data_IF_998479331267
#
_entry.id   IF_998479331267
#
_cell.length_a   1.000
_cell.length_b   1.000
_cell.length_c   1.000
_cell.angle_alpha   90.00
_cell.angle_beta   90.00
_cell.angle_gamma   90.00
#
_symmetry.space_group_name_H-M   'P 1'
#
loop_
_entity.id
_entity.type
_entity.pdbx_description
1 polymer ?
#
# COMPACT_ATOMS: atom_id res chain seq x y z
N UNK A 1 33.42 10.19 19.42
CA UNK A 1 32.44 10.07 19.55
C UNK A 1 31.66 10.44 20.47
N UNK A 2 32.25 10.44 21.73
CA UNK A 2 30.77 10.71 22.50
C UNK A 2 30.18 11.92 22.87
N UNK A 3 30.93 12.45 22.34
CA UNK A 3 30.62 14.61 21.76
C UNK A 3 29.06 14.51 20.86
N UNK A 4 29.60 13.66 19.98
CA UNK A 4 28.37 14.13 18.80
C UNK A 4 26.77 13.29 19.23
N UNK A 5 26.03 14.66 19.37
CA UNK A 5 24.42 14.22 19.39
C UNK A 5 23.94 12.95 19.19
N UNK A 6 22.81 12.53 19.76
CA UNK A 6 22.37 11.11 19.08
C UNK A 6 21.66 11.53 17.63
N UNK A 7 21.03 12.10 17.08
CA UNK A 7 20.64 12.15 15.42
C UNK A 7 21.46 12.21 14.84
N UNK A 8 22.56 12.85 14.58
CA UNK A 8 23.16 13.13 14.38
C UNK A 8 24.15 11.94 13.97
N UNK A 9 24.81 11.09 14.97
CA UNK A 9 25.48 9.81 15.00
C UNK A 9 24.14 8.82 14.21
N UNK A 10 23.15 9.16 14.80
CA UNK A 10 22.10 8.34 13.12
C UNK A 10 22.71 8.35 12.29
N UNK A 11 22.33 9.31 11.67
CA UNK A 11 22.46 9.57 10.28
C UNK A 11 23.88 9.14 9.48
N UNK A 12 24.91 8.89 10.84
CA UNK A 12 26.23 8.68 10.22
C UNK A 12 25.91 7.23 10.31
N UNK A 13 25.55 6.58 11.11
CA UNK A 13 25.01 5.27 10.95
C UNK A 13 24.49 4.67 10.31
N UNK A 14 23.49 5.27 9.96
CA UNK A 14 22.59 5.20 8.32
C UNK A 14 23.55 5.02 7.07
N UNK A 15 24.38 6.11 6.98
CA UNK A 15 25.28 6.55 5.95
C UNK A 15 26.31 5.30 5.93
N UNK A 16 26.71 4.72 6.93
CA UNK A 16 27.60 3.55 7.04
C UNK A 16 27.12 2.22 6.64
N UNK A 17 25.61 2.43 7.29
CA UNK A 17 25.25 1.05 6.89
C UNK A 17 24.89 0.58 4.88
N UNK A 18 24.57 2.05 4.14
CA UNK A 18 24.64 2.33 3.00
C UNK A 18 25.49 1.82 2.47
N UNK A 19 26.68 2.36 2.82
CA UNK A 19 28.34 2.51 2.20
C UNK A 19 28.59 0.73 2.48
N UNK A 20 28.24 -0.12 3.31
CA UNK A 20 28.50 -1.17 3.72
C UNK A 20 28.41 -2.22 2.51
N UNK A 21 29.46 -2.78 1.91
CA UNK A 21 29.50 -3.95 0.78
C UNK A 21 29.14 -5.11 0.96
N UNK A 22 29.31 -5.08 2.40
CA UNK A 22 29.09 -7.03 2.74
C UNK A 22 28.97 -7.27 4.39
N UNK A 23 28.37 -8.67 4.72
CA UNK A 23 27.76 -8.97 5.85
C UNK A 23 28.28 -8.57 7.00
N UNK A 24 30.17 -9.05 6.83
CA UNK A 24 31.45 -8.20 8.10
C UNK A 24 30.82 -7.23 8.17
N UNK A 25 31.02 -6.13 7.38
CA UNK A 25 30.94 -4.92 7.21
C UNK A 25 29.21 -3.93 7.62
N UNK A 26 28.53 -4.50 7.23
CA UNK A 26 27.14 -4.42 8.37
C UNK A 26 27.04 -4.92 9.57
N UNK A 27 27.53 -5.84 10.02
CA UNK A 27 27.84 -6.21 11.22
C UNK A 27 28.49 -5.74 12.38
N UNK A 28 29.84 -4.68 11.78
CA UNK A 28 30.54 -3.89 12.82
C UNK A 28 29.68 -2.58 12.63
N UNK A 29 29.02 -2.15 11.56
CA UNK A 29 27.79 -0.81 11.60
C UNK A 29 26.90 -0.76 13.40
N UNK A 30 26.32 -2.22 12.67
CA UNK A 30 25.39 -2.78 14.27
C UNK A 30 26.34 -3.26 15.29
N UNK A 31 27.33 -3.50 15.47
CA UNK A 31 27.85 -3.32 16.93
C UNK A 31 27.57 -1.94 17.36
N UNK A 32 28.41 -1.23 16.59
CA UNK A 32 28.62 -0.10 16.90
C UNK A 32 27.43 0.93 17.20
N UNK A 33 26.11 0.89 16.78
CA UNK A 33 25.54 0.99 16.80
C UNK A 33 24.51 0.53 18.28
N UNK A 34 24.82 -0.19 19.03
CA UNK A 34 24.74 -0.49 20.43
C UNK A 34 24.79 0.31 21.15
N UNK A 35 25.71 1.06 21.00
CA UNK A 35 26.13 2.01 21.98
C UNK A 35 24.92 3.63 21.97
N UNK A 36 23.91 3.51 21.41
CA UNK A 36 23.38 4.34 20.76
C UNK A 36 22.35 4.59 21.80
N UNK A 37 22.14 5.79 22.78
CA UNK A 37 20.89 5.41 23.62
C UNK A 37 19.68 6.54 23.32
N UNK A 38 19.59 5.71 21.90
CA UNK A 38 18.06 6.53 20.96
C UNK A 38 16.93 5.10 20.89
N UNK A 39 15.90 5.77 20.29
CA UNK A 39 14.78 4.46 20.39
C UNK A 39 14.99 4.06 18.63
N UNK A 40 15.19 5.68 18.33
CA UNK A 40 15.47 5.31 16.55
C UNK A 40 16.46 4.57 16.18
N UNK A 41 17.44 3.92 17.26
CA UNK A 41 19.12 3.01 17.16
C UNK A 41 18.05 1.80 17.05
N UNK A 42 17.18 1.24 17.43
CA UNK A 42 16.36 0.08 17.86
C UNK A 42 15.42 0.12 16.39
N UNK A 43 14.78 1.01 16.39
CA UNK A 43 14.27 0.79 14.76
C UNK A 43 15.08 0.47 13.69
N UNK A 44 16.44 1.03 13.49
CA UNK A 44 17.03 0.59 12.50
C UNK A 44 17.87 -0.83 12.14
N UNK A 45 18.05 -1.63 13.96
CA UNK A 45 18.59 -2.28 13.82
C UNK A 45 17.15 -3.79 13.10
N UNK A 46 15.88 -3.38 13.40
CA UNK A 46 14.93 -4.22 13.07
C UNK A 46 14.71 -4.83 11.78
N UNK A 47 15.09 -4.16 10.58
CA UNK A 47 15.53 -4.85 9.25
C UNK A 47 16.34 -5.65 9.74
N UNK A 48 17.56 -5.73 10.21
CA UNK A 48 18.56 -6.57 9.83
C UNK A 48 18.13 -8.11 11.00
N UNK A 49 17.22 -7.66 11.67
CA UNK A 49 16.55 -9.46 12.32
C UNK A 49 16.18 -10.31 11.35
N UNK A 50 15.60 -9.59 10.06
CA UNK A 50 15.03 -10.64 8.98
C UNK A 50 16.42 -11.23 8.43
N UNK A 51 17.69 -10.70 8.49
CA UNK A 51 18.81 -11.11 7.49
C UNK A 51 19.34 -12.17 8.40
N UNK A 52 19.29 -12.84 7.58
CA UNK A 52 20.05 -14.69 8.24
C UNK A 52 21.65 -14.22 8.01
N UNK A 53 22.53 -13.47 7.65
CA UNK A 53 23.64 -13.26 7.59
C UNK A 53 24.10 -12.27 8.35
N UNK A 54 22.84 -11.34 9.00
CA UNK A 54 23.18 -10.46 10.04
C UNK A 54 22.30 -10.45 11.45
N UNK A 55 21.33 -11.24 11.19
CA UNK A 55 20.79 -12.03 12.77
C UNK A 55 21.58 -11.68 14.28
N UNK A 56 22.65 -12.86 13.99
CA UNK A 56 23.36 -12.94 15.35
C UNK A 56 23.60 -11.49 16.23
N UNK A 57 24.03 -10.83 14.90
CA UNK A 57 24.92 -9.70 15.33
C UNK A 57 23.69 -8.75 15.65
N UNK A 58 22.37 -8.57 14.88
CA UNK A 58 21.45 -7.75 14.87
C UNK A 58 20.51 -8.25 16.40
N UNK A 59 20.41 -9.34 16.83
CA UNK A 59 19.67 -9.56 17.75
C UNK A 59 20.52 -9.21 19.14
N UNK A 60 22.23 -9.12 19.15
CA UNK A 60 22.90 -8.29 20.32
C UNK A 60 22.63 -7.02 20.18
N UNK A 61 22.86 -6.69 19.32
CA UNK A 61 22.22 -5.27 19.24
C UNK A 61 21.49 -4.50 19.67
N UNK A 62 20.27 -5.19 19.34
CA UNK A 62 18.87 -4.89 19.58
C UNK A 62 18.68 -4.91 21.24
N UNK A 63 19.21 -5.82 21.59
CA UNK A 63 19.48 -5.88 23.33
C UNK A 63 19.92 -5.54 23.94
N UNK A 64 21.10 -4.80 23.18
CA UNK A 64 22.03 -3.96 23.75
C UNK A 64 21.60 -2.23 24.48
N UNK A 65 21.11 -2.00 23.01
CA UNK A 65 19.99 -0.82 22.65
C UNK A 65 19.31 -1.10 23.62
N UNK A 66 18.13 -1.91 23.63
CA UNK A 66 17.00 -1.49 24.79
C UNK A 66 17.46 -1.84 26.45
N UNK A 67 18.86 -2.74 26.71
CA UNK A 67 19.41 -2.71 27.93
C UNK A 67 19.62 -1.09 28.21
N UNK A 68 20.41 0.26 26.93
CA UNK A 68 20.82 1.25 27.53
C UNK A 68 19.37 2.43 27.42
N UNK A 69 18.25 2.01 26.26
CA UNK A 69 17.29 2.90 26.62
C UNK A 69 16.20 2.81 28.26
N UNK A 70 16.58 2.07 28.52
CA UNK A 70 15.36 1.76 30.28
C UNK A 70 14.08 1.57 30.11
N UNK A 71 13.56 2.86 30.57
CA UNK A 71 11.88 2.87 30.81
C UNK A 71 11.61 3.12 29.51
N UNK A 72 12.00 4.05 28.42
CA UNK A 72 12.08 5.10 27.30
C UNK A 72 11.63 4.01 25.91
N UNK A 73 10.48 4.28 25.30
CA UNK A 73 10.50 3.57 24.19
C UNK A 73 9.66 2.35 24.20
N UNK A 74 9.12 2.31 25.66
CA UNK A 74 8.93 0.33 25.97
C UNK A 74 7.91 -0.14 24.55
N UNK A 75 7.18 0.71 23.84
CA UNK A 75 6.22 0.13 22.58
C UNK A 75 7.29 -0.89 21.70
N UNK A 76 8.08 0.02 21.55
CA UNK A 76 9.84 -0.52 20.39
C UNK A 76 10.67 -1.57 20.96
N UNK A 77 10.69 -1.10 21.90
CA UNK A 77 11.85 -2.39 23.22
C UNK A 77 10.54 -3.71 22.58
N UNK A 78 9.18 -3.44 23.24
CA UNK A 78 8.40 -4.59 23.31
C UNK A 78 8.83 -5.48 21.63
N UNK A 79 8.05 -4.57 20.63
CA UNK A 79 8.59 -5.26 19.72
C UNK A 79 9.63 -5.72 19.23
N UNK A 80 10.98 -5.42 19.00
CA UNK A 80 12.34 -5.79 19.18
C UNK A 80 12.39 -6.65 19.70
N UNK A 81 12.22 -7.20 21.28
CA UNK A 81 12.89 -7.96 22.20
C UNK A 81 11.43 -9.35 21.55
N UNK A 82 10.67 -9.25 21.70
CA UNK A 82 9.65 -10.11 20.92
C UNK A 82 10.22 -10.61 19.75
N UNK A 83 10.82 -10.10 18.79
CA UNK A 83 11.04 -10.26 17.43
C UNK A 83 12.20 -11.05 17.83
N UNK A 84 13.33 -10.68 18.42
CA UNK A 84 14.50 -11.31 18.94
C UNK A 84 14.41 -12.74 19.53
N UNK A 85 13.25 -12.81 20.59
CA UNK A 85 12.95 -14.11 21.26
C UNK A 85 12.18 -15.16 20.39
N UNK A 86 11.55 -15.06 18.87
CA UNK A 86 10.92 -15.30 17.79
C UNK A 86 11.86 -16.13 17.24
N UNK A 87 13.32 -15.56 17.45
CA UNK A 87 14.23 -15.95 16.04
C UNK A 87 15.81 -16.42 16.51
N UNK A 88 16.14 -15.96 18.01
CA UNK A 88 17.90 -15.97 18.23
C UNK A 88 17.66 -17.66 19.45
N UNK A 89 18.65 -18.29 18.86
CA UNK A 89 19.02 -19.78 19.65
C UNK A 89 20.19 -19.13 20.73
N UNK A 90 20.37 -18.44 20.49
CA UNK A 90 21.06 -18.09 22.43
C UNK A 90 20.33 -17.85 23.80
N UNK A 91 20.82 -18.73 24.33
CA UNK A 91 20.08 -18.73 25.71
C UNK A 91 20.30 -17.31 26.49
N UNK A 92 21.40 -16.92 26.35
CA UNK A 92 21.89 -15.81 26.94
C UNK A 92 20.82 -14.20 26.34
N UNK A 93 20.50 -14.05 24.90
CA UNK A 93 20.35 -13.59 24.57
C UNK A 93 18.68 -13.60 24.50
N UNK A 94 18.47 -14.92 24.81
CA UNK A 94 17.08 -14.90 25.55
C UNK A 94 16.78 -14.73 26.09
N UNK A 95 16.91 -15.01 27.48
CA UNK A 95 17.30 -15.31 29.17
C UNK A 95 17.03 -12.84 29.01
N UNK A 96 17.97 -12.35 28.54
CA UNK A 96 18.20 -10.94 28.54
C UNK A 96 16.66 -10.41 27.57
N UNK A 97 16.34 -10.40 26.32
CA UNK A 97 15.35 -10.38 25.86
C UNK A 97 14.18 -10.29 26.79
N UNK A 98 14.14 -11.48 27.22
CA UNK A 98 12.75 -12.26 28.19
C UNK A 98 12.84 -10.82 29.10
N UNK A 99 13.71 -10.51 29.83
CA UNK A 99 13.83 -9.87 30.91
C UNK A 99 13.19 -8.35 30.63
N UNK A 100 13.62 -7.75 29.62
CA UNK A 100 14.14 -6.57 29.01
C UNK A 100 12.48 -6.33 28.19
N UNK A 101 11.87 -7.71 27.99
CA UNK A 101 10.04 -7.20 27.43
C UNK A 101 9.70 -7.49 28.88
N UNK A 102 9.35 -7.89 29.41
CA UNK A 102 8.65 -8.21 31.03
C UNK A 102 9.17 -6.73 31.35
N UNK A 103 10.29 -6.04 31.74
CA UNK A 103 10.47 -4.40 32.30
C UNK A 103 9.39 -3.80 30.94
N UNK A 104 9.35 -3.52 29.82
CA UNK A 104 8.62 -3.05 28.95
C UNK A 104 7.06 -3.24 28.74
N UNK A 105 6.81 -3.97 29.97
CA UNK A 105 5.17 -4.51 30.34
C UNK A 105 4.50 -6.16 29.68
N UNK A 106 5.54 -6.22 29.15
CA UNK A 106 5.36 -8.00 28.58
C UNK A 106 5.56 -7.86 27.25
N UNK A 107 5.48 -9.07 26.56
CA UNK A 107 4.57 -9.51 25.19
C UNK A 107 3.44 -8.86 24.98
N UNK A 108 3.13 -7.93 24.04
CA UNK A 108 2.15 -6.90 23.35
C UNK A 108 1.11 -8.04 23.64
N UNK A 109 0.15 -7.83 24.70
CA UNK A 109 -0.62 -8.73 25.16
C UNK A 109 -1.56 -8.91 23.76
N UNK A 110 -1.40 -10.46 23.10
CA UNK A 110 -2.62 -10.82 22.64
C UNK A 110 -4.43 -10.47 23.19
N UNK A 111 -5.15 -9.47 22.35
CA UNK A 111 -6.29 -9.19 23.20
C UNK A 111 -6.78 -10.49 23.74
N UNK A 112 -7.01 -11.06 24.43
CA UNK A 112 -7.49 -12.84 24.91
C UNK A 112 -8.75 -12.29 24.43
N UNK A 113 -9.02 -13.06 23.21
CA UNK A 113 -10.45 -12.99 23.00
C UNK A 113 -10.88 -14.54 23.04
N UNK A 114 -11.33 -14.40 24.63
CA UNK A 114 -12.85 -15.32 24.49
C UNK A 114 -13.88 -14.64 24.59
N UNK A 115 -13.90 -14.19 23.18
CA UNK A 115 -15.13 -13.46 22.24
C UNK A 115 -16.43 -14.85 22.30
N UNK A 116 -16.99 -14.68 22.98
CA UNK A 116 -18.47 -15.21 22.93
C UNK A 116 -18.88 -14.78 21.27
N UNK A 117 -18.67 -15.90 20.76
CA UNK A 117 -18.92 -15.09 19.17
C UNK A 117 -20.91 -14.66 18.95
N UNK A 118 -21.41 -13.91 19.68
CA UNK A 118 -22.30 -13.43 19.84
C UNK A 118 -22.25 -11.72 19.55
N UNK A 119 -20.71 -11.45 20.17
CA UNK A 119 -20.11 -9.60 19.64
C UNK A 119 -18.78 -9.80 19.02
N UNK A 120 -19.22 -10.44 17.74
CA UNK A 120 -19.03 -9.89 16.51
C UNK A 120 -19.45 -9.10 15.70
N UNK A 121 -20.89 -8.26 16.69
CA UNK A 121 -21.14 -7.17 15.44
C UNK A 121 -19.92 -6.04 14.84
N UNK A 122 -19.82 -6.50 13.99
CA UNK A 122 -18.96 -5.47 13.08
C UNK A 122 -19.28 -4.29 13.68
N UNK A 123 -18.84 -3.04 13.93
CA UNK A 123 -18.92 -1.55 14.24
C UNK A 123 -20.19 -1.49 12.99
N UNK A 124 -21.23 -1.14 13.43
CA UNK A 124 -21.91 -0.89 12.14
C UNK A 124 -21.10 -0.16 11.43
N UNK A 125 -20.73 -0.06 10.09
CA UNK A 125 -20.11 0.31 8.85
C UNK A 125 -20.41 1.27 8.73
N UNK A 126 -19.00 2.15 9.00
CA UNK A 126 -19.23 3.71 8.93
C UNK A 126 -20.22 4.28 7.57
N UNK A 127 -21.15 4.62 8.11
CA UNK A 127 -21.95 5.30 7.02
C UNK A 127 -21.70 6.89 6.06
N UNK A 128 -20.79 6.21 5.06
CA UNK A 128 -20.51 7.24 4.26
C UNK A 128 -22.19 7.42 3.28
N UNK A 129 -21.57 8.85 3.11
CA UNK A 129 -22.47 9.17 2.01
C UNK A 129 -21.57 9.89 0.39
N UNK A 130 -22.32 8.72 -0.30
CA UNK A 130 -21.26 8.98 -1.46
C UNK A 130 -22.53 9.22 -2.77
N UNK A 131 -23.40 9.67 -2.25
CA UNK A 131 -23.85 10.13 -3.66
C UNK A 131 -23.96 10.73 -4.72
N UNK A 132 -22.85 11.96 -4.19
CA UNK A 132 -22.56 12.60 -4.78
C UNK A 132 -21.22 12.24 -5.45
N UNK A 133 -20.40 11.85 -4.80
CA UNK A 133 -19.66 11.02 -6.04
C UNK A 133 -20.15 10.09 -6.93
N UNK A 134 -21.24 9.36 -6.73
CA UNK A 134 -22.28 8.14 -7.58
C UNK A 134 -22.31 9.06 -8.70
N UNK A 135 -22.82 10.29 -8.37
CA UNK A 135 -23.60 11.29 -9.62
C UNK A 135 -22.43 11.93 -10.38
N UNK A 136 -20.95 11.89 -10.15
CA UNK A 136 -20.20 12.37 -10.66
C UNK A 136 -19.24 10.97 -11.62
N UNK A 137 -20.20 9.97 -11.28
CA UNK A 137 -19.43 8.66 -11.75
C UNK A 137 -18.45 8.36 -11.31
N UNK A 138 -17.93 8.80 -10.02
CA UNK A 138 -17.01 8.69 -8.92
C UNK A 138 -16.95 6.94 -7.98
N UNK A 139 -16.21 5.86 -7.72
CA UNK A 139 -16.25 5.08 -7.12
C UNK A 139 -15.00 5.00 -6.61
N UNK A 140 -14.99 4.87 -5.05
CA UNK A 140 -14.00 5.37 -4.06
C UNK A 140 -13.95 3.69 -3.59
N UNK A 141 -12.66 2.63 -3.69
CA UNK A 141 -12.34 1.57 -3.42
C UNK A 141 -10.81 1.57 -2.34
N UNK A 142 -10.68 0.56 -2.28
CA UNK A 142 -8.75 0.37 -1.12
C UNK A 142 -8.74 -0.16 -2.01
N UNK A 143 -7.18 -0.45 -2.83
CA UNK A 143 -5.96 -1.07 -3.17
C UNK A 143 -5.46 -1.86 -1.62
N UNK A 144 -5.59 -2.85 -2.37
CA UNK A 144 -5.96 -3.93 -0.85
C UNK A 144 -4.77 -4.28 -0.31
N UNK A 145 -3.44 -3.97 -1.23
CA UNK A 145 -1.82 -3.70 -1.15
C UNK A 145 -1.74 -2.80 0.13
N UNK A 146 -2.53 -1.81 0.65
CA UNK A 146 -2.84 -1.13 1.57
C UNK A 146 -2.71 -1.94 2.96
N UNK A 147 -3.43 -3.18 2.49
CA UNK A 147 -3.40 -4.50 4.04
C UNK A 147 -2.61 -5.44 3.55
N UNK A 148 -1.32 -5.30 2.50
CA UNK A 148 -0.31 -6.38 2.77
C UNK A 148 -0.14 -7.52 3.45
N UNK A 149 -0.18 -6.67 4.88
CA UNK A 149 -0.27 -7.56 6.03
C UNK A 149 -0.84 -8.76 6.66
N UNK A 150 -1.99 -8.39 5.61
CA UNK A 150 -3.37 -9.05 5.88
C UNK A 150 -3.62 -9.72 4.87
N UNK A 151 -4.41 -11.00 5.14
CA UNK A 151 -5.44 -11.40 4.00
C UNK A 151 -5.52 -10.57 3.21
N UNK A 152 -6.66 -11.18 2.29
CA UNK A 152 -8.04 -10.81 1.00
C UNK A 152 -9.16 -10.59 2.12
N UNK A 153 -9.53 -11.92 2.75
CA UNK A 153 -10.76 -11.39 3.87
C UNK A 153 -10.54 -10.61 4.94
N UNK A 154 -9.44 -9.93 5.26
CA UNK A 154 -9.20 -8.99 6.08
C UNK A 154 -9.44 -7.82 5.46
N UNK A 155 -8.52 -7.79 4.71
CA UNK A 155 -8.32 -6.60 3.19
C UNK A 155 -9.79 -6.06 2.99
N UNK A 156 -10.72 -7.31 2.96
CA UNK A 156 -12.57 -6.90 1.95
C UNK A 156 -12.86 -6.45 3.64
N UNK A 157 -12.90 -7.13 4.72
CA UNK A 157 -13.27 -6.46 6.75
C UNK A 157 -13.04 -5.50 6.44
N UNK A 158 -11.56 -4.67 6.44
CA UNK A 158 -11.51 -3.46 6.45
C UNK A 158 -11.78 -2.16 5.58
N UNK A 159 -11.73 -2.77 4.92
CA UNK A 159 -12.44 -2.14 3.36
C UNK A 159 -14.49 -1.39 3.90
N UNK A 160 -14.87 -2.70 4.25
CA UNK A 160 -16.34 -2.46 4.66
C UNK A 160 -16.50 -2.29 5.95
N UNK A 161 -15.18 -1.94 6.74
CA UNK A 161 -15.57 -1.14 8.42
C UNK A 161 -15.72 0.09 8.10
N UNK A 162 -14.81 0.98 6.60
CA UNK A 162 -14.86 2.44 6.55
C UNK A 162 -16.52 2.89 5.55
N UNK A 163 -17.08 1.50 5.02
CA UNK A 163 -18.24 2.07 4.30
C UNK A 163 -17.97 2.10 2.70
N UNK A 164 -16.49 1.75 2.60
CA UNK A 164 -16.34 1.61 0.65
C UNK A 164 -17.23 0.41 0.22
N UNK A 165 -17.18 0.36 -1.21
CA UNK A 165 -18.02 -0.84 -1.56
C UNK A 165 -17.15 -1.47 -2.52
N UNK A 166 -15.54 -1.06 -2.72
CA UNK A 166 -15.19 -1.58 -3.67
C UNK A 166 -13.63 -1.40 -3.52
N UNK A 167 -12.84 -2.95 -4.51
CA UNK A 167 -11.46 -3.10 -4.04
C UNK A 167 -11.16 -3.04 -5.10
N UNK A 168 -9.79 -2.83 -4.94
CA UNK A 168 -8.99 -3.19 -6.08
C UNK A 168 -7.89 -4.69 -5.36
N UNK A 169 -7.56 -5.72 -6.07
CA UNK A 169 -6.68 -7.12 -5.56
C UNK A 169 -5.62 -6.58 -6.37
N UNK A 170 -4.69 -6.87 -5.48
CA UNK A 170 -3.08 -7.04 -6.18
C UNK A 170 -2.71 -8.87 -6.11
N UNK A 171 -1.85 -9.65 -6.70
CA UNK A 171 -1.49 -10.47 -7.09
C UNK A 171 -0.59 -11.18 -6.10
N UNK A 172 -1.14 -12.71 -5.42
CA UNK A 172 -0.34 -13.50 -4.51
C UNK A 172 -1.00 -13.18 -3.22
N UNK A 173 -1.95 -11.94 -3.07
CA UNK A 173 -2.20 -11.73 -1.64
C UNK A 173 -3.01 -13.02 -0.96
N UNK A 174 -2.19 -13.74 0.31
CA UNK A 174 -3.30 -14.71 1.30
C UNK A 174 -4.71 -14.65 1.08
N UNK A 175 -5.49 -15.36 0.69
CA UNK A 175 -7.21 -15.49 0.49
C UNK A 175 -7.65 -15.44 1.53
N UNK A 176 -7.14 -16.48 3.05
CA UNK A 176 -7.69 -16.39 4.22
C UNK A 176 -6.90 -16.79 5.12
N UNK A 177 -6.95 -16.56 6.81
CA UNK A 177 -6.16 -17.28 7.31
C UNK A 177 -5.92 -19.03 7.24
N UNK A 178 -7.03 -19.65 7.00
CA UNK A 178 -7.30 -21.09 6.48
C UNK A 178 -6.74 -21.88 5.31
N UNK A 179 -6.13 -20.93 4.45
CA UNK A 179 -6.28 -21.28 2.63
C UNK A 179 -4.97 -20.54 2.85
N UNK A 180 -4.17 -20.84 2.35
CA UNK A 180 -2.88 -20.32 1.87
C UNK A 180 -2.91 -20.37 0.05
N UNK A 181 -3.86 -19.72 0.15
CA UNK A 181 -4.26 -19.47 -1.45
C UNK A 181 -3.68 -18.31 -1.89
N UNK A 182 -2.83 -17.99 -3.21
CA UNK A 182 -2.57 -16.79 -3.35
C UNK A 182 -3.71 -16.34 -4.53
N UNK A 183 -4.02 -14.70 -4.03
CA UNK A 183 -4.75 -14.29 -5.14
C UNK A 183 -4.63 -13.66 -6.32
N UNK A 184 -5.33 -14.18 -7.05
CA UNK A 184 -4.90 -14.04 -8.96
C UNK A 184 -5.18 -15.08 -9.87
N UNK A 185 -5.32 -14.62 -11.29
CA UNK A 185 -5.40 -15.38 -12.04
C UNK A 185 -4.71 -16.50 -12.47
N UNK A 186 -4.39 -17.17 -11.29
CA UNK A 186 -3.94 -18.48 -11.43
C UNK A 186 -4.75 -19.66 -10.57
N UNK A 187 -5.82 -18.96 -10.15
CA UNK A 187 -6.94 -19.43 -8.89
C UNK A 187 -7.81 -20.47 -9.61
N UNK A 188 -8.24 -21.67 -9.03
CA UNK A 188 -9.40 -22.28 -9.85
C UNK A 188 -10.28 -21.86 -9.77
N UNK A 189 -11.57 -22.31 -10.63
CA UNK A 189 -12.60 -21.64 -10.89
C UNK A 189 -13.55 -21.96 -8.82
N UNK A 190 -13.14 -22.67 -8.56
CA UNK A 190 -13.77 -23.13 -6.87
C UNK A 190 -13.00 -21.89 -5.76
N UNK A 191 -11.77 -21.74 -6.16
CA UNK A 191 -11.02 -20.56 -5.16
C UNK A 191 -11.91 -18.91 -5.77
N UNK A 192 -12.12 -19.06 -7.15
CA UNK A 192 -12.56 -17.65 -7.28
C UNK A 192 -13.68 -17.91 -6.84
N UNK A 193 -14.64 -18.53 -6.42
CA UNK A 193 -16.11 -18.58 -6.24
C UNK A 193 -16.49 -18.29 -5.05
N UNK A 194 -15.13 -18.68 -3.94
CA UNK A 194 -14.63 -18.43 -2.89
C UNK A 194 -14.47 -17.35 -2.35
N UNK A 195 -13.11 -16.71 -3.09
CA UNK A 195 -12.86 -14.95 -3.25
C UNK A 195 -14.49 -14.02 -2.99
N UNK A 196 -15.30 -14.56 -4.43
CA UNK A 196 -16.52 -13.90 -4.53
C UNK A 196 -17.48 -14.09 -3.40
N UNK A 197 -17.33 -15.32 -2.73
CA UNK A 197 -17.87 -15.54 -1.34
C UNK A 197 -18.07 -14.10 -0.39
N UNK A 198 -16.37 -14.64 -0.17
CA UNK A 198 -15.94 -13.52 0.52
C UNK A 198 -16.02 -12.37 0.77
N UNK A 199 -16.22 -11.28 -0.42
CA UNK A 199 -16.35 -10.26 -1.00
C UNK A 199 -17.70 -9.69 -0.94
N UNK A 200 -18.78 -10.88 -1.61
CA UNK A 200 -20.21 -10.45 -1.36
C UNK A 200 -20.59 -10.57 0.16
N UNK A 201 -20.17 -11.30 0.99
CA UNK A 201 -20.74 -11.18 2.36
C UNK A 201 -20.22 -9.91 2.84
N UNK A 202 -19.41 -9.22 2.51
CA UNK A 202 -19.55 -7.58 2.86
C UNK A 202 -20.08 -6.68 2.16
N UNK A 203 -20.76 -7.20 1.09
CA UNK A 203 -20.91 -5.95 0.12
C UNK A 203 -20.26 -5.84 -0.84
N UNK A 204 -18.91 -6.36 -0.86
CA UNK A 204 -17.87 -5.72 -1.26
C UNK A 204 -17.82 -5.82 -3.01
N UNK A 205 -17.61 -5.08 -3.89
CA UNK A 205 -17.43 -5.63 -5.06
C UNK A 205 -15.35 -5.38 -6.19
N UNK A 206 -15.01 -6.37 -6.11
CA UNK A 206 -13.76 -6.49 -6.88
C UNK A 206 -13.56 -5.65 -8.54
N UNK A 207 -13.32 -4.48 -8.48
CA UNK A 207 -13.44 -3.52 -9.31
C UNK A 207 -12.09 -3.65 -10.47
N UNK A 208 -10.62 -3.56 -9.67
CA UNK A 208 -9.99 -3.95 -10.06
C UNK A 208 -9.02 -4.56 -9.99
N UNK A 209 -7.91 -5.23 -10.79
CA UNK A 209 -6.72 -6.24 -10.31
C UNK A 209 -5.69 -5.71 -11.07
N UNK A 210 -4.63 -5.68 -10.05
CA UNK A 210 -3.18 -4.93 -10.58
C UNK A 210 -2.50 -4.63 -8.79
N UNK A 211 -1.20 -4.04 -9.13
CA UNK A 211 -0.51 -4.57 -10.89
C UNK A 211 -0.13 -5.65 -10.72
N UNK A 212 -0.65 -5.77 -12.38
CA UNK A 212 -0.10 -7.79 -12.68
C UNK A 212 0.74 -7.22 -14.14
N UNK A 213 1.56 -8.14 -14.53
CA UNK A 213 2.04 -8.12 -15.54
C UNK A 213 1.12 -8.63 -16.67
N UNK A 214 1.45 -7.89 -17.90
CA UNK A 214 1.19 -7.83 -19.14
C UNK A 214 2.36 -8.33 -20.01
N UNK A 215 1.94 -9.09 -21.46
CA UNK A 215 3.34 -9.48 -22.79
C UNK A 215 2.65 -9.39 -23.62
N UNK A 216 3.70 -9.40 -24.31
CA UNK A 216 2.78 -9.46 -26.26
C UNK A 216 2.67 -11.30 -26.63
N UNK A 217 2.86 -12.14 -25.62
CA UNK A 217 2.28 -13.23 -25.39
C UNK A 217 0.99 -13.46 -24.79
N UNK A 218 0.08 -13.60 -25.93
CA UNK A 218 -1.36 -13.22 -25.84
C UNK A 218 -1.59 -14.91 -25.28
N UNK A 219 -1.15 -15.81 -25.45
CA UNK A 219 -1.48 -17.11 -24.04
C UNK A 219 -1.45 -16.60 -23.15
N UNK A 220 -0.68 -15.49 -22.29
CA UNK A 220 -0.41 -15.67 -20.91
C UNK A 220 -1.21 -13.93 -21.14
N UNK A 221 -1.43 -13.24 -21.39
CA UNK A 221 -2.10 -12.21 -21.50
C UNK A 221 -3.61 -12.38 -21.41
N UNK A 222 -3.83 -13.56 -22.14
CA UNK A 222 -5.24 -13.63 -22.04
C UNK A 222 -5.80 -14.49 -20.75
N UNK A 223 -4.58 -15.07 -19.94
CA UNK A 223 -4.97 -16.18 -18.73
C UNK A 223 -5.97 -14.84 -17.49
N UNK A 224 -5.30 -13.61 -17.89
CA UNK A 224 -5.40 -12.62 -16.62
C UNK A 224 -6.52 -12.16 -17.40
N UNK A 225 -7.08 -11.86 -18.47
CA UNK A 225 -8.45 -11.33 -19.10
C UNK A 225 -9.22 -12.70 -18.98
N UNK A 226 -9.10 -13.51 -19.03
CA UNK A 226 -10.47 -14.70 -18.65
C UNK A 226 -10.68 -14.71 -16.91
N UNK A 227 -9.37 -14.64 -16.21
CA UNK A 227 -9.57 -13.78 -14.80
C UNK A 227 -10.24 -13.04 -14.73
N UNK A 228 -9.90 -12.40 -15.06
CA UNK A 228 -10.94 -10.78 -15.22
C UNK A 228 -12.37 -10.48 -15.42
N UNK A 229 -12.49 -11.00 -16.59
CA UNK A 229 -13.85 -11.42 -17.28
C UNK A 229 -14.38 -12.19 -16.25
N UNK A 230 -14.14 -13.38 -15.37
CA UNK A 230 -14.99 -14.44 -14.48
C UNK A 230 -14.87 -13.83 -13.23
N UNK A 231 -14.26 -12.75 -12.67
CA UNK A 231 -14.25 -11.85 -11.23
C UNK A 231 -15.48 -11.11 -11.36
N UNK A 232 -15.28 -10.48 -13.24
CA UNK A 232 -16.20 -9.31 -13.42
C UNK A 232 -15.33 -8.06 -12.99
N UNK A 233 -13.89 -7.92 -12.94
CA UNK A 233 -12.90 -6.87 -12.87
C UNK A 233 -13.59 -5.55 -14.31
N UNK A 234 -13.46 -4.61 -14.23
CA UNK A 234 -13.75 -3.56 -15.16
C UNK A 234 -12.11 -2.82 -15.66
N UNK A 235 -11.28 -2.81 -14.84
CA UNK A 235 -9.74 -2.60 -14.87
C UNK A 235 -8.87 -3.70 -14.63
N UNK A 236 -7.73 -3.41 -15.78
CA UNK A 236 -6.55 -4.54 -15.35
C UNK A 236 -5.59 -3.41 -14.77
N UNK A 237 -4.71 -3.27 -13.87
CA UNK A 237 -3.61 -2.26 -13.65
C UNK A 237 -2.33 -3.19 -13.72
N UNK A 238 -1.32 -2.35 -15.09
CA UNK A 238 -0.12 -3.05 -15.10
C UNK A 238 0.49 -2.40 -15.75
N UNK A 239 1.93 -3.14 -15.63
CA UNK A 239 3.27 -2.29 -16.60
C UNK A 239 3.66 -2.77 -17.49
N UNK A 240 2.99 -2.54 -18.34
CA UNK A 240 3.43 -3.65 -19.69
C UNK A 240 4.88 -3.42 -20.61
N UNK A 241 5.68 -4.23 -20.87
CA UNK A 241 6.74 -3.10 -22.44
C UNK A 241 6.25 -3.17 -23.27
N UNK A 242 6.77 -2.18 -24.14
CA UNK A 242 6.03 -1.63 -25.45
C UNK A 242 5.82 -2.18 -26.48
N UNK A 243 6.54 -3.68 -26.72
CA UNK A 243 6.20 -4.62 -27.36
C UNK A 243 5.10 -5.55 -27.20
N UNK A 244 4.48 -4.92 -26.14
CA UNK A 244 3.00 -6.18 -26.14
C UNK A 244 1.44 -5.34 -26.12
N UNK A 245 1.73 -3.82 -26.79
CA UNK A 245 0.83 -2.90 -26.59
C UNK A 245 -0.21 -3.77 -27.69
N UNK A 246 0.21 -4.10 -29.07
CA UNK A 246 -0.34 -4.56 -29.56
C UNK A 246 -1.67 -5.79 -29.60
N UNK A 247 -0.90 -6.89 -28.31
CA UNK A 247 -1.89 -8.12 -28.05
C UNK A 247 -2.59 -7.23 -26.98
N UNK A 248 -2.06 -6.19 -26.09
CA UNK A 248 -2.83 -5.74 -25.35
C UNK A 248 -4.59 -4.79 -25.27
N UNK A 249 -4.52 -4.30 -26.75
CA UNK A 249 -5.55 -3.78 -26.96
C UNK A 249 -6.19 -4.62 -28.02
N UNK A 250 -5.85 -5.48 -28.54
CA UNK A 250 -6.99 -6.71 -29.20
C UNK A 250 -7.15 -6.94 -27.88
N UNK A 251 -7.40 -7.73 -26.75
CA UNK A 251 -7.56 -7.86 -25.76
C UNK A 251 -8.57 -6.95 -25.10
N UNK A 252 -8.04 -6.15 -25.08
CA UNK A 252 -8.67 -4.75 -24.05
C UNK A 252 -10.23 -4.79 -25.27
N UNK A 253 -10.34 -5.08 -26.22
CA UNK A 253 -11.23 -5.02 -27.48
C UNK A 253 -12.14 -6.05 -27.42
N UNK A 254 -11.57 -7.48 -27.27
CA UNK A 254 -12.37 -8.46 -27.22
C UNK A 254 -13.05 -8.55 -26.06
N UNK A 255 -12.60 -8.00 -24.92
CA UNK A 255 -12.95 -8.49 -23.71
C UNK A 255 -13.89 -7.29 -23.08
N UNK A 256 -14.15 -5.89 -23.57
CA UNK A 256 -14.08 -5.34 -23.37
C UNK A 256 -14.15 -4.90 -22.53
N UNK A 257 -12.82 -4.81 -21.58
CA UNK A 257 -11.69 -4.58 -20.16
C UNK A 257 -10.96 -3.67 -20.25
N UNK A 258 -10.67 -2.57 -19.60
CA UNK A 258 -9.53 -1.67 -20.06
C UNK A 258 -8.22 -2.31 -19.07
N UNK A 259 -7.37 -1.66 -19.40
CA UNK A 259 -6.06 -1.32 -19.48
C UNK A 259 -5.34 -0.09 -18.69
N UNK A 260 -5.08 0.24 -17.88
CA UNK A 260 -4.70 1.17 -16.94
C UNK A 260 -3.25 0.96 -16.73
N UNK A 261 -2.33 1.79 -17.25
CA UNK A 261 -1.00 1.99 -16.90
C UNK A 261 -0.28 2.22 -15.21
N UNK A 262 0.03 1.43 -14.92
CA UNK A 262 0.65 2.02 -13.48
C UNK A 262 2.19 3.08 -13.40
N UNK A 263 1.93 3.96 -12.80
CA UNK A 263 3.65 4.81 -12.45
C UNK A 263 3.88 4.65 -11.17
N UNK A 264 5.24 3.73 -11.12
CA UNK A 264 6.16 3.83 -10.26
C UNK A 264 7.39 5.05 -10.20
N UNK A 265 7.44 5.14 -8.99
CA UNK A 265 8.53 6.55 -8.89
C UNK A 265 9.94 5.87 -9.65
N UNK A 266 10.64 7.24 -10.55
CA UNK A 266 12.07 6.88 -11.15
C UNK A 266 12.60 5.92 -10.42
N UNK A 267 13.64 5.34 -11.01
CA UNK A 267 13.99 5.22 -12.43
C UNK A 267 12.46 3.86 -12.81
N UNK A 268 11.33 3.92 -13.21
CA UNK A 268 10.63 2.84 -13.78
C UNK A 268 10.13 2.91 -15.35
N UNK A 269 9.26 2.33 -16.28
CA UNK A 269 9.34 2.68 -17.53
C UNK A 269 8.07 3.68 -17.64
N UNK A 270 6.98 3.73 -17.11
CA UNK A 270 6.08 4.90 -16.34
C UNK A 270 6.16 6.07 -15.62
N UNK A 271 7.48 6.28 -14.80
CA UNK A 271 6.98 7.27 -13.72
C UNK A 271 6.37 8.73 -14.58
N UNK A 272 7.10 8.65 -16.07
CA UNK A 272 6.77 10.28 -16.40
C UNK A 272 5.48 10.26 -17.50
N UNK A 273 4.31 11.00 -17.30
CA UNK A 273 3.36 10.79 -17.99
C UNK A 273 3.34 10.89 -19.78
N UNK A 274 4.57 11.70 -19.77
CA UNK A 274 4.69 11.79 -21.53
C UNK A 274 4.45 10.30 -21.85
N UNK A 275 4.96 9.30 -20.84
CA UNK A 275 5.31 7.71 -21.04
C UNK A 275 4.17 6.92 -21.66
N UNK A 276 3.17 7.72 -20.96
CA UNK A 276 1.20 7.51 -21.37
C UNK A 276 0.81 7.61 -22.63
N UNK A 277 1.13 9.45 -22.61
CA UNK A 277 0.84 9.85 -23.86
C UNK A 277 1.49 8.99 -25.06
N UNK A 278 2.61 8.65 -25.57
CA UNK A 278 3.46 8.01 -26.62
C UNK A 278 2.76 6.54 -26.95
N UNK A 279 2.94 5.72 -25.81
CA UNK A 279 2.40 4.26 -26.12
C UNK A 279 0.84 4.39 -26.23
N UNK A 280 -0.03 5.71 -26.17
CA UNK A 280 -1.15 5.70 -26.16
C UNK A 280 -1.86 6.82 -27.35
N UNK A 281 -1.24 6.78 -27.96
CA UNK A 281 -1.16 7.65 -29.05
C UNK A 281 -1.59 6.57 -30.19
N UNK A 282 -2.91 7.06 -30.77
CA UNK A 282 -3.66 6.57 -32.35
C UNK A 282 -4.21 4.98 -31.25
N UNK A 283 -4.19 4.74 -30.32
CA UNK A 283 -4.62 3.76 -29.82
C UNK A 283 -6.16 3.57 -28.76
N UNK A 284 -6.79 2.20 -28.76
CA UNK A 284 -7.92 2.53 -28.28
C UNK A 284 -7.99 3.34 -26.93
N UNK A 285 -9.42 3.97 -26.41
CA UNK A 285 -9.54 4.74 -25.19
C UNK A 285 -9.77 3.17 -23.99
N UNK A 286 -9.56 2.15 -24.30
CA UNK A 286 -9.37 1.10 -23.29
C UNK A 286 -8.23 1.63 -22.39
N UNK A 287 -7.01 1.77 -22.84
CA UNK A 287 -5.51 1.92 -22.66
C UNK A 287 -5.77 3.78 -22.41
N UNK A 288 -4.90 3.74 -21.06
CA UNK A 288 -4.77 4.87 -20.49
C UNK A 288 -4.16 4.62 -19.03
N UNK A 289 -3.73 5.80 -18.13
CA UNK A 289 -3.17 5.56 -16.78
C UNK A 289 -4.27 5.01 -16.00
N UNK A 290 -3.46 4.31 -14.64
CA UNK A 290 -3.46 4.40 -13.13
C UNK A 290 -2.93 5.65 -12.71
N UNK A 291 -3.27 6.63 -12.66
CA UNK A 291 -2.33 7.78 -12.33
C UNK A 291 -2.21 7.50 -10.62
N UNK A 292 -0.99 7.01 -10.46
CA UNK A 292 -0.17 7.24 -8.97
C UNK A 292 0.01 8.60 -8.55
N UNK A 293 -0.94 9.61 -8.12
CA UNK A 293 -0.37 10.75 -7.63
C UNK A 293 0.94 10.77 -6.55
N UNK A 294 1.16 10.14 -5.83
CA UNK A 294 2.14 9.75 -4.94
C UNK A 294 3.30 9.50 -5.82
N UNK A 295 3.39 8.55 -6.42
CA UNK A 295 4.74 8.34 -7.52
C UNK A 295 5.23 9.34 -8.25
N UNK A 296 3.86 9.62 -8.89
CA UNK A 296 4.78 11.44 -9.34
C UNK A 296 4.95 12.72 -8.17
N UNK A 297 4.46 12.39 -7.09
CA UNK A 297 5.26 13.98 -6.59
C UNK A 297 6.80 12.78 -5.71
N UNK A 298 7.08 11.33 -5.97
CA UNK A 298 8.08 10.63 -5.26
C UNK A 298 9.19 10.80 -6.59
N UNK A 299 8.93 11.19 -7.92
CA UNK A 299 9.21 11.79 -8.72
C UNK A 299 9.76 13.35 -9.29
N UNK A 300 9.48 13.81 -8.51
CA UNK A 300 9.64 15.41 -8.44
C UNK A 300 8.46 15.66 -9.50
N UNK A 301 7.38 15.11 -9.76
CA UNK A 301 6.75 15.86 -10.81
C UNK A 301 5.66 16.21 -10.26
N UNK A 302 4.94 17.06 -10.16
CA UNK A 302 3.65 17.89 -9.51
C UNK A 302 2.51 16.94 -9.75
N UNK A 303 1.85 16.28 -9.38
CA UNK A 303 0.42 15.40 -9.54
C UNK A 303 -0.46 15.79 -10.23
N UNK A 304 -0.71 17.51 -9.46
CA UNK A 304 -1.98 18.05 -10.30
C UNK A 304 -1.31 18.38 -12.23
N UNK A 305 -0.43 18.72 -12.44
CA UNK A 305 0.26 18.99 -13.64
C UNK A 305 0.24 17.97 -14.59
N UNK A 306 0.48 16.73 -14.19
CA UNK A 306 0.25 15.31 -14.42
C UNK A 306 -1.43 14.58 -15.02
N UNK A 307 -1.75 15.30 -14.15
CA UNK A 307 -3.30 14.64 -14.27
C UNK A 307 -3.88 15.94 -15.63
N UNK A 308 -3.51 16.98 -15.91
CA UNK A 308 -4.09 17.66 -16.51
C UNK A 308 -3.44 17.78 -17.63
N UNK A 309 -2.56 16.70 -18.27
CA UNK A 309 -1.22 16.86 -19.03
C UNK A 309 -2.02 15.25 -19.55
N UNK A 310 -2.91 14.63 -18.55
CA UNK A 310 -3.55 13.19 -18.97
C UNK A 310 -4.56 13.14 -19.42
N UNK A 311 -5.23 14.43 -19.51
CA UNK A 311 -6.71 15.05 -20.04
C UNK A 311 -7.55 13.66 -21.31
N UNK A 312 -8.39 13.06 -20.34
CA UNK A 312 -8.98 11.70 -21.62
C UNK A 312 -8.35 10.67 -21.81
N UNK A 313 -7.17 10.30 -20.83
CA UNK A 313 -6.29 9.19 -21.06
C UNK A 313 -6.36 8.62 -19.43
N UNK A 314 -7.09 9.19 -18.37
CA UNK A 314 -7.00 8.38 -17.03
C UNK A 314 -7.99 7.10 -17.21
N UNK A 315 -8.21 6.37 -16.62
CA UNK A 315 -8.66 5.42 -16.42
C UNK A 315 -8.87 5.00 -14.99
N UNK A 316 -8.19 4.76 -13.97
CA UNK A 316 -8.09 4.69 -12.94
C UNK A 316 -6.96 5.49 -12.13
N UNK A 317 -6.97 5.73 -10.71
CA UNK A 317 -6.02 6.19 -9.93
C UNK A 317 -5.77 5.05 -9.20
N UNK A 318 -4.73 5.25 -8.38
CA UNK A 318 -3.97 4.80 -7.14
C UNK A 318 -4.04 6.39 -6.46
N UNK A 319 -4.71 6.37 -5.76
CA UNK A 319 -4.86 8.20 -5.25
C UNK A 319 -4.07 8.08 -3.99
N UNK A 320 -3.28 8.85 -4.41
CA UNK A 320 -2.37 9.28 -2.67
C UNK A 320 -2.19 10.75 -2.50
N UNK A 321 -1.45 11.42 -1.18
CA UNK A 321 -1.30 11.94 -0.67
C UNK A 321 0.11 12.23 -0.16
N UNK A 322 0.87 13.13 0.00
CA UNK A 322 2.22 12.80 0.64
C UNK A 322 2.68 13.74 1.26
N UNK A 323 3.32 13.64 2.70
CA UNK A 323 3.93 14.78 3.69
C UNK A 323 4.86 15.67 2.84
N UNK A 324 5.67 15.16 1.87
CA UNK A 324 6.44 15.91 1.28
C UNK A 324 6.20 15.30 -0.13
N UNK A 325 7.23 16.57 -1.24
CA UNK A 325 7.54 16.14 -2.72
C UNK A 325 8.86 15.21 -2.60
N UNK A 326 9.56 14.21 -3.46
CA UNK A 326 10.11 13.43 -3.06
C UNK A 326 9.95 12.02 -2.39
N UNK A 327 11.24 12.16 -1.14
CA UNK A 327 11.19 10.79 -0.08
C UNK A 327 9.44 10.72 0.41
N UNK A 328 8.64 11.56 0.06
CA UNK A 328 7.74 11.20 1.26
C UNK A 328 6.44 10.04 1.18
N UNK A 329 6.04 9.90 2.75
CA UNK A 329 5.31 9.06 3.20
C UNK A 329 3.96 9.21 2.67
N UNK A 330 3.32 8.36 2.98
CA UNK A 330 1.50 8.63 2.32
C UNK A 330 1.20 8.96 3.88
N UNK A 331 0.18 10.15 3.56
CA UNK A 331 -0.97 11.33 4.79
C UNK A 331 -2.10 11.12 4.38
N UNK A 332 -3.01 11.18 5.22
CA UNK A 332 -4.72 11.71 5.22
C UNK A 332 -4.62 12.71 3.83
N UNK A 333 -5.50 12.56 2.74
CA UNK A 333 -5.47 13.15 1.75
C UNK A 333 -5.85 14.40 2.27
N UNK A 334 -5.30 15.78 1.85
CA UNK A 334 -5.63 16.93 2.08
C UNK A 334 -4.92 17.43 3.20
N UNK A 335 -3.97 16.57 3.45
CA UNK A 335 -2.85 17.25 4.83
C UNK A 335 -1.91 17.01 4.01
N UNK A 336 -1.36 16.82 2.92
CA UNK A 336 -0.07 16.49 1.94
C UNK A 336 0.05 17.48 1.36
N UNK A 337 0.88 17.62 0.56
CA UNK A 337 1.43 18.29 -0.34
C UNK A 337 1.09 18.09 -1.86
N UNK A 338 0.52 17.01 -2.48
CA UNK A 338 -0.25 16.94 -3.58
C UNK A 338 -1.56 17.68 -4.20
N UNK A 339 -1.88 18.63 -3.47
CA UNK A 339 -3.06 19.47 -3.78
C UNK A 339 -4.02 18.46 -4.02
N UNK A 340 -4.79 17.25 -3.11
CA UNK A 340 -5.45 16.44 -3.76
C UNK A 340 -7.05 17.35 -3.64
N UNK A 341 -7.29 18.56 -3.10
CA UNK A 341 -8.49 19.07 -3.60
C UNK A 341 -8.41 19.53 -5.23
N UNK A 342 -7.20 20.20 -5.04
CA UNK A 342 -7.10 20.79 -6.88
C UNK A 342 -7.34 19.60 -8.13
N UNK A 343 -6.34 17.90 -7.61
CA UNK A 343 -6.65 17.50 -8.24
C UNK A 343 -8.04 16.50 -8.23
N UNK A 344 -8.77 16.40 -7.65
CA UNK A 344 -10.47 16.09 -7.53
C UNK A 344 -11.11 17.18 -8.52
N UNK A 345 -11.11 18.58 -8.41
CA UNK A 345 -11.26 19.56 -8.87
C UNK A 345 -11.01 19.50 -10.51
N UNK A 346 -9.71 18.97 -10.95
CA UNK A 346 -9.43 19.03 -11.90
C UNK A 346 -10.37 17.64 -13.02
N UNK A 347 -10.14 17.05 -11.86
CA UNK A 347 -10.58 15.12 -12.49
C UNK A 347 -12.29 15.95 -12.98
N UNK A 348 -12.96 16.36 -11.86
CA UNK A 348 -14.11 16.83 -12.61
C UNK A 348 -14.44 17.98 -13.53
N UNK A 349 -13.28 18.53 -13.61
CA UNK A 349 -13.24 19.58 -15.08
C UNK A 349 -12.76 18.61 -16.48
N UNK A 350 -12.18 17.31 -16.45
CA UNK A 350 -12.16 16.75 -17.54
C UNK A 350 -13.52 15.85 -17.84
N UNK A 351 -14.19 15.56 -17.03
CA UNK A 351 -15.43 14.89 -17.08
C UNK A 351 -15.14 13.04 -16.51
N UNK A 352 -13.67 13.26 -16.01
CA UNK A 352 -13.60 11.71 -15.48
C UNK A 352 -14.46 11.29 -14.48
N UNK A 353 -14.85 9.31 -15.02
CA UNK A 353 -15.60 8.49 -14.41
C UNK A 353 -14.89 7.26 -14.20
N UNK A 354 -14.67 7.18 -13.31
CA UNK A 354 -13.66 5.69 -12.78
C UNK A 354 -13.69 5.35 -11.45
N UNK A 355 -12.34 4.88 -11.13
CA UNK A 355 -12.38 4.13 -9.47
C UNK A 355 -10.89 4.85 -9.10
N UNK A 356 -10.96 5.44 -7.83
CA UNK A 356 -10.08 5.82 -6.97
C UNK A 356 -9.99 4.97 -5.77
N UNK A 357 -8.92 4.01 -6.24
CA UNK A 357 -8.14 2.90 -5.41
C UNK A 357 -7.26 4.02 -4.50
N UNK A 358 -7.47 3.91 -2.81
CA UNK A 358 -7.22 4.40 -1.90
C UNK A 358 -5.80 3.17 -1.94
N UNK A 359 -4.44 3.23 -2.18
CA UNK A 359 -3.32 2.61 -2.01
C UNK A 359 -2.49 3.37 -1.01
N UNK A 360 -2.58 2.71 0.13
CA UNK A 360 -2.36 4.25 1.39
C UNK A 360 -0.60 2.71 1.99
N UNK A 361 0.24 3.54 1.39
CA UNK A 361 1.61 2.87 1.59
C UNK A 361 2.50 3.56 3.17
N UNK A 362 1.87 3.30 4.29
CA UNK A 362 1.98 4.20 5.75
C UNK A 362 1.12 2.78 6.32
N UNK A 363 1.86 3.12 7.68
CA UNK A 363 1.12 2.56 8.58
C UNK A 363 0.35 1.41 8.61
N UNK A 364 1.15 0.51 7.69
CA UNK A 364 0.48 -0.97 7.03
C UNK A 364 0.23 -1.54 8.59
N UNK A 365 0.09 -1.57 9.54
CA UNK A 365 -0.50 -2.71 10.30
C UNK A 365 -2.17 -2.10 10.80
N UNK A 366 -1.83 -0.83 11.16
CA UNK A 366 -3.13 -0.08 11.53
C UNK A 366 -3.43 1.27 10.49
N UNK A 367 -3.12 1.39 9.06
CA UNK A 367 -4.30 2.43 8.55
C UNK A 367 -5.56 2.66 8.12
N UNK A 368 -6.41 1.79 8.64
CA UNK A 368 -7.40 1.94 8.29
C UNK A 368 -8.34 3.34 8.59
N UNK A 369 -7.76 3.94 10.27
CA UNK A 369 -8.36 5.13 10.53
C UNK A 369 -7.72 6.09 9.02
N UNK A 370 -6.11 6.29 8.72
CA UNK A 370 -5.83 7.21 7.82
C UNK A 370 -6.76 7.07 6.97
N UNK A 371 -7.07 5.62 6.23
CA UNK A 371 -7.57 5.17 4.73
C UNK A 371 -9.04 6.12 5.14
N UNK A 372 -9.53 5.72 6.61
CA UNK A 372 -10.96 6.44 6.87
C UNK A 372 -10.67 8.19 6.60
N UNK A 373 -10.01 8.85 7.04
CA UNK A 373 -10.03 9.95 6.87
C UNK A 373 -9.53 10.44 4.86
N UNK A 374 -9.47 9.24 4.44
CA UNK A 374 -8.78 9.74 3.12
C UNK A 374 -10.41 9.94 2.33
N UNK A 375 -11.12 8.67 2.74
CA UNK A 375 -12.92 8.74 2.44
C UNK A 375 -13.46 9.64 2.81
N UNK A 376 -13.51 10.86 4.14
CA UNK A 376 -14.12 11.74 4.40
C UNK A 376 -14.33 12.45 3.74
N UNK A 377 -12.36 12.86 3.59
CA UNK A 377 -12.22 13.55 2.49
C UNK A 377 -12.09 13.67 0.90
N UNK A 378 -12.89 12.60 0.60
CA UNK A 378 -12.98 12.68 -0.78
C UNK A 378 -14.47 13.22 -1.10
N UNK A 379 -15.33 12.24 -0.16
CA UNK A 379 -16.96 12.20 -0.29
C UNK A 379 -17.21 13.49 -0.55
N UNK A 380 -17.15 14.51 1.08
CA UNK A 380 -17.07 15.87 0.92
C UNK A 380 -16.61 16.69 -0.01
N UNK A 381 -15.46 16.49 -0.32
CA UNK A 381 -14.55 17.12 -1.43
C UNK A 381 -15.38 16.96 -2.73
N UNK A 382 -16.40 15.45 -3.30
CA UNK A 382 -17.35 15.43 -4.21
C UNK A 382 -18.29 15.81 -4.19
N UNK A 383 -18.92 16.15 -2.75
CA UNK A 383 -20.46 16.87 -2.23
C UNK A 383 -19.87 18.16 -2.46
N UNK A 384 -18.74 18.79 -2.55
CA UNK A 384 -18.63 20.45 -2.76
C UNK A 384 -18.41 20.99 -3.74
N UNK A 385 -17.89 19.43 -4.89
CA UNK A 385 -17.85 19.74 -5.92
C UNK A 385 -19.19 19.56 -6.91
N UNK A 386 -20.39 18.82 -6.57
CA UNK A 386 -21.31 18.16 -7.04
C UNK A 386 -22.19 19.94 -6.84
N UNK A 387 -22.12 20.69 -5.47
CA UNK A 387 -23.00 22.08 -5.96
C UNK A 387 -22.40 23.30 -6.73
N UNK A 388 -21.33 22.93 -7.03
CA UNK A 388 -20.66 23.80 -7.71
C UNK A 388 -21.11 23.64 -9.71
N UNK A 389 -21.91 23.00 -9.90
CA UNK A 389 -22.14 22.59 -10.94
C UNK A 389 -23.80 22.64 -11.57
N UNK A 390 -24.12 22.98 -10.34
CA UNK A 390 -25.71 23.35 -10.41
C UNK A 390 -26.16 24.66 -10.68
N UNK A 391 -24.81 25.72 -11.22
CA UNK A 391 -25.32 27.07 -12.22
C UNK A 391 -24.64 26.50 -13.17
N UNK A 392 -25.84 26.62 -14.55
CA UNK A 392 -25.49 26.54 -15.67
C UNK A 392 -24.50 27.38 -16.44
N UNK A 393 -24.01 26.62 -17.67
CA UNK A 393 -23.33 27.06 -19.06
C UNK A 393 -24.56 26.79 -20.07
#
# INVERSE_FOLDING_TARGET
LDAVPAPEKLKMYEAAMAAAKGPDEKKRVLGGLGNVKAVEALSMVMPALDDKDLQAEACATAVKIAENLGAHGKEVIRDAMQKVLDITKDDNLRKKADDLLKKAGGPKKAAASTVDLRVYAAPAARKVDDRAAEKLGWRLGTQVYSFNRFTFAEGVEKTASMGLKYVEIYPGQRLSKDKDVGVGHGMSDEQIAEMLKIAKAKGIRIINYGVVGLSKDEAESRKVFDFAKKVGIETIVSEPADDAFDTIEKLCEEYKINVALHNHPKPSHYWDPDKVLEVTKGRSKRIGACADTGHWMRSGINPLEAVKKLSGRIISLHFKDLNEMGGGHDVPWGTGKADAAAILAELKRQGFKGVFSVEYEYNWDNSVPEIAQCAEFFFKTATDLAKTGARNY
#
